data_IF_848158260148
#
_entry.id   IF_848158260148
#
_cell.length_a   1.000
_cell.length_b   1.000
_cell.length_c   1.000
_cell.angle_alpha   90.00
_cell.angle_beta   90.00
_cell.angle_gamma   90.00
#
_symmetry.space_group_name_H-M   'P 1'
#
loop_
_entity.id
_entity.type
_entity.pdbx_description
1 polymer ?
#
# COMPACT_ATOMS: atom_id res chain seq x y z
N UNK A 1 4.12 -13.68 8.59
CA UNK A 1 4.02 -12.66 8.87
C UNK A 1 5.49 -11.43 8.43
N UNK A 2 4.74 -10.49 7.92
CA UNK A 2 5.75 -9.64 7.70
C UNK A 2 6.38 -8.62 8.80
N UNK A 3 7.56 -9.06 9.14
CA UNK A 3 8.29 -7.72 10.20
C UNK A 3 9.08 -7.26 9.48
N UNK A 4 9.41 -5.96 10.08
CA UNK A 4 9.65 -4.81 9.77
C UNK A 4 9.95 -4.49 7.73
N UNK A 5 8.86 -4.45 7.61
CA UNK A 5 8.97 -4.84 5.58
C UNK A 5 9.48 -3.29 5.47
N UNK A 6 10.19 -3.29 4.53
CA UNK A 6 10.82 -1.77 4.04
C UNK A 6 10.93 -2.25 2.21
N UNK A 7 10.45 -1.13 1.60
CA UNK A 7 10.23 -0.42 0.11
C UNK A 7 11.09 -0.81 -0.44
N UNK A 8 11.85 -1.71 -1.30
CA UNK A 8 12.88 -1.29 -1.88
C UNK A 8 12.60 -0.59 -3.39
N UNK A 9 11.71 -1.30 -3.95
CA UNK A 9 10.91 -1.06 -5.02
C UNK A 9 9.73 -0.89 -5.40
N UNK A 10 9.21 0.18 -6.63
CA UNK A 10 7.85 0.64 -6.98
C UNK A 10 8.06 0.54 -8.14
N UNK A 11 6.69 -0.18 -9.16
CA UNK A 11 7.07 0.25 -10.71
C UNK A 11 5.20 0.09 -10.88
N UNK A 12 4.77 0.74 -12.47
CA UNK A 12 3.65 0.71 -12.54
C UNK A 12 2.69 1.50 -11.74
N UNK A 13 1.28 2.20 -12.58
CA UNK A 13 0.79 2.74 -11.93
C UNK A 13 -1.09 2.01 -12.01
N UNK A 14 -1.37 1.78 -10.92
CA UNK A 14 -2.83 1.19 -11.11
C UNK A 14 -3.57 2.01 -10.66
N UNK A 15 -4.98 1.80 -10.77
CA UNK A 15 -5.91 3.03 -9.86
C UNK A 15 -6.94 1.48 -9.42
N UNK A 16 -7.70 1.86 -7.93
CA UNK A 16 -8.30 1.10 -7.19
C UNK A 16 -8.81 1.99 -6.93
N UNK A 17 -10.27 1.52 -6.63
CA UNK A 17 -11.51 2.30 -5.61
C UNK A 17 -11.25 1.76 -4.34
N UNK A 18 -10.46 2.85 -3.57
CA UNK A 18 -10.31 2.40 -2.55
C UNK A 18 -11.23 2.85 -1.64
N UNK A 19 -11.74 2.19 -0.43
CA UNK A 19 -12.19 2.50 0.66
C UNK A 19 -11.99 2.67 1.92
N UNK A 20 -12.26 3.68 2.60
CA UNK A 20 -12.03 3.41 4.38
C UNK A 20 -13.22 3.00 5.49
N UNK A 21 -12.07 2.19 6.20
CA UNK A 21 -13.46 1.81 7.24
C UNK A 21 -13.61 2.80 8.09
N UNK A 22 -13.22 3.92 8.29
CA UNK A 22 -13.35 4.89 9.16
C UNK A 22 -14.38 6.37 8.18
N UNK A 23 -14.81 5.91 7.16
CA UNK A 23 -15.95 6.28 6.25
C UNK A 23 -16.43 5.78 5.29
N UNK A 24 -17.96 4.83 5.77
CA UNK A 24 -18.03 4.08 4.85
C UNK A 24 -19.02 4.84 3.72
N UNK A 25 -18.99 5.52 3.38
CA UNK A 25 -19.67 6.44 2.50
C UNK A 25 -18.81 6.74 1.85
N UNK A 26 -17.63 7.34 1.67
CA UNK A 26 -16.32 7.42 0.70
C UNK A 26 -15.33 6.64 -0.04
N UNK A 27 -15.70 6.37 -1.17
CA UNK A 27 -14.66 5.69 -2.22
C UNK A 27 -14.67 6.81 -2.50
N UNK A 28 -13.00 6.32 -2.99
CA UNK A 28 -12.04 7.40 -3.96
C UNK A 28 -10.97 6.27 -5.41
N UNK A 29 -11.18 6.68 -6.63
CA UNK A 29 -10.05 5.92 -6.81
C UNK A 29 -8.75 6.11 -6.63
N UNK A 30 -7.51 5.54 -6.09
CA UNK A 30 -6.33 5.89 -5.66
C UNK A 30 -5.59 5.43 -6.68
N UNK A 31 -4.45 6.60 -7.07
CA UNK A 31 -3.77 5.61 -7.74
C UNK A 31 -2.31 5.35 -7.01
N UNK A 32 -1.85 3.65 -6.96
CA UNK A 32 -1.01 2.81 -6.27
C UNK A 32 -0.15 2.42 -7.30
N UNK A 33 0.87 1.79 -6.64
CA UNK A 33 1.83 0.90 -7.52
C UNK A 33 1.22 -0.54 -8.08
N UNK A 34 1.51 -0.64 -9.37
CA UNK A 34 1.16 -2.13 -9.60
C UNK A 34 2.06 -3.33 -9.03
N UNK A 35 3.44 -2.95 -8.95
CA UNK A 35 4.18 -3.72 -8.38
C UNK A 35 5.01 -3.19 -7.70
N UNK A 36 5.21 -4.17 -6.25
CA UNK A 36 6.51 -3.47 -5.44
C UNK A 36 7.10 -4.99 -4.79
N UNK A 37 8.77 -4.42 -4.67
CA UNK A 37 9.20 -5.11 -4.08
C UNK A 37 9.64 -4.77 -2.83
N UNK A 38 9.68 -5.40 -1.78
CA UNK A 38 9.62 -4.93 -0.23
C UNK A 38 10.76 -6.50 0.45
N UNK A 39 11.20 -5.99 1.69
CA UNK A 39 12.19 -6.48 2.01
C UNK A 39 11.80 -7.02 3.25
N UNK A 40 11.54 -7.96 4.07
CA UNK A 40 10.76 -7.95 5.47
C UNK A 40 11.69 -9.25 5.96
N UNK A 41 11.36 -9.07 7.36
CA UNK A 41 11.67 -10.18 8.13
C UNK A 41 10.90 -11.42 8.48
N UNK A 42 10.95 -12.53 8.29
CA UNK A 42 10.45 -13.75 8.72
C UNK A 42 10.61 -13.77 10.52
N UNK A 43 9.30 -14.61 11.01
CA UNK A 43 8.99 -15.04 12.24
C UNK A 43 10.66 -15.02 13.02
N UNK A 44 11.57 -15.79 12.56
CA UNK A 44 12.75 -16.68 13.04
C UNK A 44 14.07 -15.20 12.37
N UNK A 45 13.35 -13.95 12.11
CA UNK A 45 14.93 -12.81 11.89
C UNK A 45 15.29 -12.79 10.65
N UNK A 46 14.80 -13.61 9.93
CA UNK A 46 15.79 -14.03 8.31
C UNK A 46 15.08 -13.33 7.58
N UNK A 47 16.04 -11.80 6.94
CA UNK A 47 15.41 -11.09 5.69
C UNK A 47 15.42 -11.76 4.43
N UNK A 48 13.99 -11.65 4.25
CA UNK A 48 13.69 -12.29 2.42
C UNK A 48 13.45 -10.86 1.85
N UNK A 49 13.22 -10.93 0.85
CA UNK A 49 12.78 -10.32 -0.48
C UNK A 49 11.01 -11.14 -0.92
N UNK A 50 10.35 -9.79 -1.17
CA UNK A 50 8.60 -10.21 -1.83
C UNK A 50 8.76 -9.45 -2.67
N UNK A 51 8.21 -9.87 -4.19
CA UNK A 51 7.64 -9.21 -5.37
C UNK A 51 6.42 -9.65 -4.65
N UNK A 52 5.18 -8.58 -4.83
CA UNK A 52 4.05 -8.85 -5.17
C UNK A 52 3.32 -7.35 -6.53
N UNK A 53 2.58 -7.91 -7.17
CA UNK A 53 1.83 -7.23 -7.91
C UNK A 53 0.74 -7.40 -7.83
N UNK A 54 -0.12 -6.55 -8.31
CA UNK A 54 -1.62 -6.55 -8.48
C UNK A 54 -2.14 -5.96 -7.04
N UNK A 55 -2.84 -6.74 -6.69
CA UNK A 55 -4.03 -6.99 -5.12
C UNK A 55 -2.82 -6.84 -4.17
N UNK A 56 -1.90 -8.02 -4.73
CA UNK A 56 -1.35 -8.14 -3.23
C UNK A 56 -0.11 -7.24 -3.01
N UNK A 57 0.65 -6.29 -3.94
CA UNK A 57 0.66 -5.03 -3.85
C UNK A 57 0.43 -3.76 -3.51
N UNK A 58 -1.21 -3.81 -4.03
CA UNK A 58 -1.92 -2.91 -3.50
C UNK A 58 -2.21 -3.01 -1.78
N UNK A 59 -2.06 -4.17 -0.89
CA UNK A 59 -2.84 -4.48 0.18
C UNK A 59 -1.24 -4.08 0.81
N UNK A 60 0.51 -4.59 0.34
CA UNK A 60 1.34 -4.16 1.16
C UNK A 60 1.53 -2.96 1.25
N UNK A 61 1.48 -2.02 0.08
CA UNK A 61 1.79 -0.74 -0.32
C UNK A 61 0.59 0.31 0.71
N UNK A 62 -0.55 -0.42 1.00
CA UNK A 62 -1.78 0.33 2.44
C UNK A 62 -1.11 -0.08 3.39
N UNK A 63 0.27 -1.10 3.78
CA UNK A 63 0.45 -1.01 4.69
C UNK A 63 1.63 -0.69 5.23
N UNK A 64 2.10 -0.45 3.97
CA UNK A 64 4.03 0.25 4.29
C UNK A 64 3.61 1.82 4.17
N UNK A 65 2.73 2.18 3.24
CA UNK A 65 3.06 3.52 3.13
C UNK A 65 1.73 4.17 4.39
N UNK A 66 2.54 4.79 5.54
CA UNK A 66 2.06 5.62 6.18
C UNK A 66 0.48 5.92 6.02
N UNK A 67 -0.18 5.21 6.83
CA UNK A 67 -1.16 4.92 6.78
C UNK A 67 -2.09 6.24 7.43
N UNK A 68 -1.48 6.99 7.64
CA UNK A 68 -1.52 8.49 8.11
C UNK A 68 -2.74 8.66 6.51
N UNK A 69 -4.32 8.27 6.20
CA UNK A 69 -4.83 9.21 5.83
C UNK A 69 -5.82 9.11 4.77
N UNK A 70 -5.60 7.19 4.03
CA UNK A 70 -5.77 7.51 2.81
C UNK A 70 -7.07 7.65 2.28
N UNK A 71 -7.61 9.16 2.69
CA UNK A 71 -8.99 9.61 2.15
C UNK A 71 -8.44 11.48 2.60
N UNK A 72 -7.50 11.85 3.12
CA UNK A 72 -7.38 13.08 3.52
C UNK A 72 -6.68 14.02 2.38
N UNK A 73 -5.56 13.38 1.50
CA UNK A 73 -4.60 13.44 0.74
C UNK A 73 -5.35 14.28 -0.89
N UNK A 74 -6.85 13.57 -1.60
CA UNK A 74 -6.98 13.31 -2.30
C UNK A 74 -8.35 14.07 -2.10
N UNK A 75 -8.55 14.55 -1.08
CA UNK A 75 -9.82 15.66 -0.55
C UNK A 75 -9.19 17.08 -0.19
N UNK A 76 -8.00 17.59 -0.07
CA UNK A 76 -7.55 18.74 0.24
C UNK A 76 -7.04 18.85 -1.30
N UNK A 77 -6.93 18.48 -2.37
CA UNK A 77 -6.94 18.76 -3.69
C UNK A 77 -7.61 19.14 -4.87
N UNK A 78 -9.40 18.71 -4.41
CA UNK A 78 -10.37 19.08 -5.30
C UNK A 78 -11.42 20.24 -4.37
N UNK A 79 -10.70 20.81 -3.46
CA UNK A 79 -11.31 22.13 -2.73
C UNK A 79 -10.41 22.98 -3.20
#
# INVERSE_FOLDING_TARGET
>A
MLINPELLEKSGETGIEEGCLSIPEQRALVPRAEKVKIRALDRDGKPFELEADGLLAICIGLRLGNGKYCTLRLFFNQV
#
